data_IF_141981849660
#
_entry.id   IF_141981849660
#
_cell.length_a   1.000
_cell.length_b   1.000
_cell.length_c   1.000
_cell.angle_alpha   90.00
_cell.angle_beta   90.00
_cell.angle_gamma   90.00
#
_symmetry.space_group_name_H-M   'P 1'
#
loop_
_entity.id
_entity.type
_entity.pdbx_description
1 polymer ?
#
# COMPACT_ATOMS: atom_id res chain seq x y z
N UNK A 1 -6.67 -6.88 18.95
CA UNK A 1 -7.16 -6.21 18.30
C UNK A 1 -7.26 -6.71 16.99
N UNK A 2 -8.40 -7.33 16.36
CA UNK A 2 -8.30 -7.96 15.18
C UNK A 2 -8.65 -6.99 14.09
N UNK A 3 -8.87 -5.74 13.95
CA UNK A 3 -9.22 -4.75 12.84
C UNK A 3 -7.89 -3.68 12.52
N UNK A 4 -6.86 -4.09 12.84
CA UNK A 4 -5.32 -3.28 12.52
C UNK A 4 -4.68 -4.58 11.94
N UNK A 5 -5.13 -5.62 11.36
CA UNK A 5 -3.97 -6.54 10.98
C UNK A 5 -4.44 -6.99 9.70
N UNK A 6 -3.17 -6.63 8.50
CA UNK A 6 -3.35 -7.28 7.16
C UNK A 6 -2.71 -8.67 7.34
N UNK A 7 -3.11 -9.72 6.13
CA UNK A 7 -1.79 -10.09 5.53
C UNK A 7 -1.72 -9.76 3.98
N UNK A 8 0.07 -9.57 3.94
CA UNK A 8 0.37 -8.54 2.61
C UNK A 8 0.88 -10.21 1.95
N UNK A 9 1.24 -9.62 0.82
CA UNK A 9 2.05 -11.31 0.05
C UNK A 9 2.31 -10.45 -1.05
N UNK A 10 4.05 -10.91 -1.39
CA UNK A 10 4.29 -10.39 -2.66
C UNK A 10 5.06 -11.89 -3.30
N UNK A 11 4.41 -11.43 -4.73
CA UNK A 11 4.48 -12.65 -5.58
C UNK A 11 5.62 -12.32 -6.66
N UNK A 12 6.68 -13.94 -7.19
CA UNK A 12 7.43 -13.60 -7.78
C UNK A 12 7.12 -14.42 -8.68
N UNK A 13 6.70 -13.77 -9.95
CA UNK A 13 6.66 -14.65 -10.81
C UNK A 13 7.82 -14.80 -12.75
N UNK A 14 8.39 -16.09 -12.94
CA UNK A 14 9.19 -16.30 -13.89
C UNK A 14 8.10 -16.68 -15.20
N UNK A 15 7.33 -16.35 -15.06
CA UNK A 15 6.80 -16.26 -16.58
C UNK A 15 5.85 -14.85 -17.11
N UNK A 16 5.67 -14.65 -18.48
CA UNK A 16 5.30 -13.75 -18.52
C UNK A 16 2.92 -13.52 -18.80
N UNK A 17 2.48 -14.75 -18.59
CA UNK A 17 1.24 -14.79 -18.68
C UNK A 17 0.38 -14.05 -17.34
N UNK A 18 0.70 -13.74 -16.17
CA UNK A 18 0.20 -12.85 -15.08
C UNK A 18 0.42 -11.91 -15.93
N UNK A 19 1.67 -10.96 -16.20
CA UNK A 19 1.71 -9.79 -16.37
C UNK A 19 0.43 -9.38 -18.03
N UNK A 20 0.59 -10.45 -18.72
CA UNK A 20 0.28 -10.35 -19.94
C UNK A 20 -1.69 -10.12 -19.73
N UNK A 21 -1.82 -10.60 -18.68
CA UNK A 21 -3.41 -10.84 -18.47
C UNK A 21 -3.83 -9.51 -17.46
N UNK A 22 -3.33 -8.96 -16.51
CA UNK A 22 -3.13 -8.25 -15.62
C UNK A 22 -3.42 -7.25 -17.04
N UNK A 23 -2.42 -6.66 -17.67
CA UNK A 23 -2.27 -5.69 -18.32
C UNK A 23 -3.46 -5.62 -19.30
N UNK A 24 -3.98 -6.81 -19.71
CA UNK A 24 -5.24 -6.82 -20.81
C UNK A 24 -6.19 -6.27 -19.38
N UNK A 25 -6.45 -6.84 -18.62
CA UNK A 25 -7.43 -6.69 -17.80
C UNK A 25 -8.14 -4.77 -17.42
N UNK A 26 -6.35 -4.24 -17.37
CA UNK A 26 -6.54 -2.86 -16.37
C UNK A 26 -6.64 -2.22 -17.48
N UNK A 27 -6.15 -1.97 -18.58
CA UNK A 27 -5.46 -1.30 -19.95
C UNK A 27 -4.43 -1.19 -19.64
N UNK A 28 -3.20 -1.34 -18.52
CA UNK A 28 -2.15 -0.40 -18.16
C UNK A 28 -0.87 -1.10 -18.21
N UNK A 29 0.37 -0.62 -18.64
CA UNK A 29 1.23 -1.53 -18.28
C UNK A 29 1.87 -1.26 -16.94
N UNK A 30 3.05 -2.45 -16.55
CA UNK A 30 3.21 -2.73 -14.60
C UNK A 30 3.73 -1.07 -14.75
N UNK A 31 3.37 -0.92 -13.21
CA UNK A 31 3.92 0.41 -12.83
C UNK A 31 3.30 1.79 -13.77
N UNK A 32 2.24 1.76 -13.84
CA UNK A 32 1.78 3.09 -14.79
C UNK A 32 -0.35 2.37 -14.11
N UNK A 33 -0.24 1.34 -14.00
CA UNK A 33 -1.89 0.84 -13.21
C UNK A 33 -1.74 1.57 -11.97
N UNK A 34 -3.29 1.83 -11.19
CA UNK A 34 -3.40 1.89 -9.74
C UNK A 34 -3.68 0.80 -9.24
N UNK A 35 -4.30 0.48 -7.87
CA UNK A 35 -4.53 -0.55 -7.32
C UNK A 35 -5.54 -1.28 -7.73
N UNK A 36 -5.58 -2.64 -8.30
CA UNK A 36 -6.42 -3.60 -8.28
C UNK A 36 -7.50 -3.90 -6.70
N UNK A 37 -8.51 -3.75 -6.85
CA UNK A 37 -9.33 -4.08 -5.95
C UNK A 37 -10.77 -5.02 -5.92
N UNK A 38 -10.36 -6.29 -5.25
CA UNK A 38 -11.27 -7.17 -5.32
C UNK A 38 -12.01 -6.95 -4.51
N UNK A 39 -13.11 -5.67 -4.72
CA UNK A 39 -14.33 -5.86 -3.45
C UNK A 39 -14.96 -6.40 -3.05
N UNK A 40 -15.39 -7.69 -4.10
CA UNK A 40 -16.44 -8.91 -3.50
C UNK A 40 -15.47 -10.05 -3.06
N UNK A 41 -14.08 -10.71 -3.10
CA UNK A 41 -13.72 -10.98 -2.48
C UNK A 41 -14.02 -11.26 -0.20
N UNK A 42 -13.78 -12.23 -0.05
CA UNK A 42 -14.21 -12.22 1.27
C UNK A 42 -13.05 -11.46 2.09
N UNK A 43 -12.08 -11.79 1.70
CA UNK A 43 -10.68 -11.22 2.06
C UNK A 43 -10.11 -9.48 1.63
N UNK A 44 -11.27 -9.15 0.50
CA UNK A 44 -11.13 -7.74 0.40
C UNK A 44 -9.66 -7.60 -0.27
N UNK A 45 -9.43 -8.28 -1.21
CA UNK A 45 -7.96 -8.20 -1.93
C UNK A 45 -7.60 -6.78 -2.28
N UNK A 46 -6.42 -6.80 -2.45
CA UNK A 46 -5.82 -5.58 -3.47
C UNK A 46 -4.83 -5.92 -3.62
N UNK A 47 -4.44 -5.68 -4.77
CA UNK A 47 -2.97 -5.66 -5.26
C UNK A 47 -2.59 -4.56 -6.63
N UNK A 48 -1.26 -4.86 -6.12
CA UNK A 48 -0.22 -3.80 -7.04
C UNK A 48 1.14 -4.39 -7.98
N UNK A 49 0.97 -3.96 -9.17
CA UNK A 49 2.18 -4.52 -10.10
C UNK A 49 3.04 -3.45 -10.48
N UNK A 50 3.90 -3.33 -10.12
CA UNK A 50 5.08 -2.32 -9.98
C UNK A 50 5.96 -2.39 -11.39
N UNK A 51 6.08 -1.43 -11.89
CA UNK A 51 6.93 -1.32 -12.54
C UNK A 51 8.46 -2.26 -12.82
N UNK A 52 8.32 -2.88 -13.80
CA UNK A 52 9.38 -3.74 -13.57
C UNK A 52 11.06 -3.32 -14.58
N UNK A 53 12.19 -3.80 -14.30
CA UNK A 53 12.31 -4.50 -12.83
C UNK A 53 12.00 -3.67 -11.98
N UNK A 54 11.30 -4.44 -10.28
CA UNK A 54 11.34 -3.35 -9.50
C UNK A 54 12.50 -3.50 -8.45
N UNK A 55 13.36 -4.48 -8.20
CA UNK A 55 14.57 -4.67 -7.58
C UNK A 55 15.74 -4.95 -8.23
N UNK A 56 16.96 -4.15 -7.98
CA UNK A 56 17.74 -3.92 -8.53
C UNK A 56 18.64 -5.71 -9.02
N UNK A 57 19.18 -5.85 -10.32
CA UNK A 57 19.75 -7.20 -10.21
C UNK A 57 18.69 -8.62 -10.43
N UNK A 58 17.12 -8.13 -10.57
CA UNK A 58 16.19 -8.79 -10.91
C UNK A 58 16.43 -9.63 -12.25
N UNK A 59 16.52 -10.48 -12.32
CA UNK A 59 16.67 -11.41 -13.53
C UNK A 59 15.29 -11.47 -15.01
N UNK A 60 16.18 -11.23 -15.75
CA UNK A 60 15.34 -10.80 -16.99
C UNK A 60 14.19 -11.78 -17.41
N UNK A 61 12.69 -11.36 -17.52
CA UNK A 61 11.48 -12.46 -17.81
C UNK A 61 11.02 -13.23 -16.38
N UNK A 62 11.46 -12.42 -15.19
CA UNK A 62 10.96 -12.11 -13.84
C UNK A 62 10.27 -10.96 -13.20
N UNK A 63 9.07 -11.22 -13.01
CA UNK A 63 8.04 -9.95 -12.38
C UNK A 63 7.60 -10.27 -11.25
N UNK A 64 7.61 -9.08 -10.14
CA UNK A 64 7.53 -9.08 -8.80
C UNK A 64 6.36 -8.03 -8.69
N UNK A 65 5.23 -8.44 -7.89
CA UNK A 65 3.96 -7.79 -7.90
C UNK A 65 3.79 -8.23 -6.31
N UNK A 66 2.38 -6.86 -5.62
CA UNK A 66 2.45 -7.29 -4.38
C UNK A 66 0.91 -6.84 -3.96
N UNK A 67 0.64 -7.79 -3.07
CA UNK A 67 -0.78 -7.74 -2.37
C UNK A 67 -1.25 -7.85 -0.80
N UNK A 68 -2.77 -7.69 -0.65
CA UNK A 68 -3.24 -7.53 0.78
C UNK A 68 -4.58 -7.99 0.59
N UNK A 69 -4.78 -8.48 1.77
CA UNK A 69 -6.29 -8.96 2.26
C UNK A 69 -6.50 -8.19 3.77
N UNK A 70 -7.72 -7.46 3.57
CA UNK A 70 -7.88 -6.49 4.55
C UNK A 70 -8.82 -7.73 5.75
N UNK A 71 -9.12 -8.34 5.92
CA UNK A 71 -9.74 -9.23 6.61
C UNK A 71 -9.55 -11.15 6.97
N UNK A 72 -8.43 -11.08 7.04
CA UNK A 72 -7.46 -12.23 7.19
C UNK A 72 -8.09 -13.17 7.80
N UNK A 73 -8.82 -12.85 8.87
CA UNK A 73 -9.69 -13.73 9.43
C UNK A 73 -10.92 -14.62 8.87
N UNK A 74 -11.17 -14.07 7.61
CA UNK A 74 -12.20 -14.58 6.63
C UNK A 74 -12.09 -15.66 6.09
N UNK A 75 -12.76 -17.08 5.83
CA UNK A 75 -12.49 -17.47 5.04
C UNK A 75 -12.41 -17.11 3.11
N UNK A 76 -11.91 -17.77 2.49
CA UNK A 76 -11.66 -17.25 1.24
C UNK A 76 -13.31 -17.68 0.36
N UNK A 77 -13.09 -17.09 -0.33
CA UNK A 77 -14.65 -17.93 -1.72
C UNK A 77 -14.10 -18.95 -2.30
N UNK A 78 -13.08 -18.98 -2.76
CA UNK A 78 -12.73 -20.36 -3.78
C UNK A 78 -12.07 -21.10 -2.50
N UNK A 79 -10.84 -20.78 -2.24
CA UNK A 79 -10.25 -21.41 -0.68
C UNK A 79 -10.80 -21.35 0.46
N UNK A 80 -11.31 -22.11 0.85
CA UNK A 80 -12.54 -22.02 1.92
C UNK A 80 -11.36 -22.02 3.14
N UNK A 81 -10.75 -21.39 3.32
CA UNK A 81 -9.39 -21.03 4.48
C UNK A 81 -9.45 -19.53 5.16
N UNK A 82 -9.16 -19.44 6.47
CA UNK A 82 -8.74 -18.18 6.53
C UNK A 82 -7.38 -17.97 6.41
N UNK A 83 -7.50 -16.49 5.37
CA UNK A 83 -6.36 -16.01 4.64
C UNK A 83 -4.55 -16.33 5.55
N UNK A 84 -4.90 -16.11 6.99
CA UNK A 84 -3.73 -15.77 7.89
C UNK A 84 -3.23 -17.52 8.18
N UNK A 85 -4.05 -18.54 7.44
CA UNK A 85 -3.89 -19.88 7.60
C UNK A 85 -2.93 -20.11 6.32
N UNK A 86 -3.91 -19.38 5.64
CA UNK A 86 -3.40 -19.95 4.20
C UNK A 86 -1.84 -20.21 3.71
N UNK A 87 -1.29 -20.65 3.28
CA UNK A 87 -0.47 -21.00 2.29
C UNK A 87 0.17 -20.15 1.30
N UNK A 88 1.22 -19.63 0.67
CA UNK A 88 1.21 -18.76 -0.59
C UNK A 88 0.70 -18.89 -1.76
N UNK A 89 0.68 -20.57 -2.11
CA UNK A 89 0.36 -21.06 -3.10
C UNK A 89 -1.81 -20.91 -2.69
N UNK A 90 -2.43 -21.35 -1.87
CA UNK A 90 -3.50 -21.06 -1.66
C UNK A 90 -4.08 -19.53 -1.93
N UNK A 91 -3.37 -18.65 -1.03
CA UNK A 91 -3.37 -17.05 -1.42
C UNK A 91 -3.49 -16.85 -2.91
N UNK A 92 -2.41 -16.92 -3.92
CA UNK A 92 -2.23 -16.71 -5.11
C UNK A 92 -3.07 -17.51 -5.82
N UNK A 93 -4.01 -18.67 -5.65
CA UNK A 93 -5.08 -18.85 -6.11
C UNK A 93 -6.05 -18.49 -6.13
N UNK A 94 -6.50 -18.53 -4.87
CA UNK A 94 -7.66 -17.31 -4.52
C UNK A 94 -7.63 -15.81 -5.22
N UNK A 95 -6.56 -14.80 -4.95
CA UNK A 95 -6.35 -14.17 -5.93
C UNK A 95 -6.41 -14.16 -7.74
N UNK A 96 -6.05 -15.32 -8.09
CA UNK A 96 -6.37 -15.35 -9.17
C UNK A 96 -7.50 -15.52 -9.68
N UNK A 97 -8.26 -16.62 -9.43
CA UNK A 97 -9.62 -16.93 -9.37
C UNK A 97 -10.56 -15.47 -9.27
N UNK A 98 -10.29 -14.88 -8.11
CA UNK A 98 -10.94 -13.75 -8.39
C UNK A 98 -10.63 -12.62 -9.52
N UNK A 99 -9.37 -12.16 -10.22
CA UNK A 99 -9.00 -11.66 -11.65
C UNK A 99 -9.63 -12.92 -12.64
N UNK A 100 -10.35 -13.66 -12.15
CA UNK A 100 -10.89 -14.27 -13.62
C UNK A 100 -9.91 -15.11 -14.50
N UNK A 101 -8.75 -15.48 -13.97
CA UNK A 101 -7.23 -16.05 -14.68
C UNK A 101 -7.77 -17.68 -15.14
N UNK A 102 -8.70 -18.37 -14.50
CA UNK A 102 -8.83 -19.85 -14.69
C UNK A 102 -8.47 -20.67 -15.71
N UNK A 103 -8.38 -20.01 -17.18
CA UNK A 103 -7.56 -20.67 -18.29
C UNK A 103 -6.37 -20.33 -18.08
N UNK A 104 -5.29 -19.75 -17.06
CA UNK A 104 -3.79 -19.58 -17.22
C UNK A 104 -3.62 -19.85 -15.99
N UNK A 105 -4.23 -20.40 -14.74
CA UNK A 105 -4.28 -20.38 -12.95
C UNK A 105 -3.04 -21.54 -13.40
N UNK A 106 -3.50 -22.75 -13.61
CA UNK A 106 -2.50 -23.61 -13.21
C UNK A 106 -1.03 -23.03 -14.02
N UNK A 107 -0.33 -22.62 -15.19
CA UNK A 107 0.73 -22.04 -16.04
C UNK A 107 1.42 -21.02 -14.97
N UNK A 108 0.58 -19.72 -14.23
CA UNK A 108 0.76 -18.90 -13.51
C UNK A 108 1.39 -19.37 -12.10
N UNK A 109 0.37 -20.75 -11.47
CA UNK A 109 0.81 -21.15 -10.47
C UNK A 109 2.04 -21.42 -10.41
N UNK A 110 2.36 -22.65 -11.44
CA UNK A 110 3.52 -23.31 -12.01
C UNK A 110 5.20 -22.40 -12.09
N UNK A 111 5.04 -20.60 -12.44
CA UNK A 111 6.02 -19.84 -12.56
C UNK A 111 6.12 -19.23 -11.75
N UNK A 112 5.04 -19.45 -10.45
CA UNK A 112 5.07 -18.21 -9.55
C UNK A 112 5.61 -18.83 -8.30
N UNK A 113 6.12 -17.99 -7.03
CA UNK A 113 6.08 -18.13 -5.85
C UNK A 113 5.30 -17.18 -5.10
N UNK A 114 4.74 -17.70 -4.24
CA UNK A 114 3.50 -16.22 -3.19
C UNK A 114 4.25 -16.49 -1.73
N UNK A 115 4.89 -15.12 -1.06
CA UNK A 115 5.18 -15.10 0.17
C UNK A 115 4.17 -14.19 1.03
N UNK A 116 3.52 -15.49 1.58
CA UNK A 116 2.73 -14.46 2.60
C UNK A 116 3.35 -13.36 3.79
N UNK A 117 3.23 -12.56 4.47
CA UNK A 117 3.63 -11.78 5.57
C UNK A 117 2.14 -11.47 6.23
N UNK A 118 2.46 -11.88 7.52
CA UNK A 118 1.23 -11.24 8.62
C UNK A 118 1.84 -10.07 9.01
N UNK A 119 0.99 -8.55 9.08
CA UNK A 119 1.24 -7.47 9.42
C UNK A 119 0.46 -7.13 10.47
N UNK A 120 0.78 -7.41 11.35
CA UNK A 120 0.11 -6.81 12.87
C UNK A 120 -0.15 -5.20 13.13
N UNK A 121 -1.01 -4.99 13.22
CA UNK A 121 -1.24 -3.12 13.81
C UNK A 121 -1.33 -2.07 12.56
N UNK A 122 -0.93 -2.59 11.19
CA UNK A 122 -0.90 -1.95 9.53
C UNK A 122 -1.51 -0.93 9.57
N UNK A 123 -2.82 -1.35 10.23
CA UNK A 123 -4.46 -0.61 10.38
C UNK A 123 -4.55 0.68 11.46
N UNK A 124 -3.27 0.78 12.10
CA UNK A 124 -3.15 1.44 13.11
C UNK A 124 -3.05 3.26 12.63
N UNK A 125 -3.21 3.46 11.28
CA UNK A 125 -3.53 5.24 11.15
C UNK A 125 -4.68 5.65 10.78
N UNK A 126 -5.56 4.74 10.59
CA UNK A 126 -6.66 4.76 9.55
C UNK A 126 -7.94 4.70 11.09
N UNK A 127 -7.16 4.02 11.90
CA UNK A 127 -8.13 4.13 13.36
C UNK A 127 -8.92 5.63 13.38
N UNK A 128 -9.87 5.73 14.55
CA UNK A 128 -10.72 6.84 14.34
C UNK A 128 -9.26 7.50 15.86
N UNK A 129 -9.16 8.48 15.80
CA UNK A 129 -8.24 8.81 16.99
C UNK A 129 -8.90 10.39 17.52
N UNK A 130 -7.87 10.96 17.98
CA UNK A 130 -8.46 12.63 18.71
C UNK A 130 -7.11 12.87 18.71
N UNK A 131 -6.84 14.51 18.46
CA UNK A 131 -5.57 14.99 18.04
C UNK A 131 -4.53 14.88 18.70
N UNK A 132 -4.20 14.38 19.84
CA UNK A 132 -3.46 14.09 20.83
C UNK A 132 -3.25 12.62 20.89
N UNK A 133 -3.67 11.81 20.31
CA UNK A 133 -3.54 10.71 20.65
C UNK A 133 -1.98 10.27 20.35
N UNK A 134 -1.72 10.90 19.06
CA UNK A 134 -0.11 11.06 18.46
C UNK A 134 0.68 12.01 18.83
N UNK A 135 2.63 11.03 19.29
CA UNK A 135 3.19 12.16 19.68
C UNK A 135 3.63 12.90 18.54
N UNK A 136 4.42 14.51 19.19
CA UNK A 136 4.83 15.42 18.58
C UNK A 136 6.31 14.80 17.55
N UNK A 137 6.76 15.11 16.80
CA UNK A 137 8.17 14.73 15.94
C UNK A 137 9.21 14.48 17.28
N UNK A 138 9.17 16.21 18.19
CA UNK A 138 9.65 16.22 19.39
C UNK A 138 8.56 16.31 20.64
N UNK A 139 8.62 15.26 21.38
CA UNK A 139 8.22 15.18 22.55
C UNK A 139 8.57 16.41 23.43
N UNK A 140 7.41 17.13 23.93
CA UNK A 140 7.81 18.22 24.92
C UNK A 140 8.62 17.81 26.20
N UNK A 141 9.85 18.73 26.64
CA UNK A 141 10.39 18.64 27.40
C UNK A 141 12.32 17.36 27.02
N UNK A 142 11.34 16.89 25.59
CA UNK A 142 12.78 15.94 24.78
C UNK A 142 14.13 17.10 24.11
N UNK A 143 15.05 16.82 24.50
CA UNK A 143 16.14 17.20 23.75
C UNK A 143 16.97 16.53 23.85
N UNK A 144 17.00 14.97 23.40
CA UNK A 144 17.69 14.46 22.40
C UNK A 144 16.94 13.03 22.32
N UNK A 145 15.30 12.98 22.03
CA UNK A 145 14.66 12.02 21.55
C UNK A 145 13.90 13.05 20.24
N UNK A 146 14.25 12.41 19.09
CA UNK A 146 13.20 12.18 18.08
C UNK A 146 12.07 11.19 17.70
N UNK A 147 11.03 11.65 17.56
CA UNK A 147 10.24 10.15 16.94
C UNK A 147 9.84 10.53 15.41
N UNK A 148 9.77 9.36 14.67
CA UNK A 148 10.14 9.67 13.13
C UNK A 148 9.04 8.62 12.81
N UNK A 149 8.59 9.11 11.40
CA UNK A 149 7.46 8.40 10.80
C UNK A 149 5.87 8.59 10.54
N UNK A 150 5.46 7.27 10.02
CA UNK A 150 3.74 7.63 10.28
C UNK A 150 2.68 7.70 11.54
N UNK A 151 3.35 7.49 12.23
CA UNK A 151 2.88 7.53 14.05
C UNK A 151 2.56 9.00 14.88
N UNK A 152 3.53 9.77 13.99
CA UNK A 152 3.89 11.19 14.66
C UNK A 152 3.23 11.62 14.35
N UNK A 153 2.32 12.52 15.10
CA UNK A 153 1.34 13.84 14.58
C UNK A 153 2.13 15.16 14.16
N UNK A 154 1.87 15.32 12.70
CA UNK A 154 2.14 16.40 12.48
C UNK A 154 0.76 17.68 12.02
N UNK A 155 0.94 18.66 12.21
CA UNK A 155 -0.23 19.64 12.20
C UNK A 155 -0.67 19.73 10.73
N UNK A 156 -2.12 19.73 9.91
CA UNK A 156 -1.95 19.34 8.81
C UNK A 156 -1.91 18.47 7.44
N UNK A 157 -0.51 17.92 8.49
CA UNK A 157 -0.08 16.90 7.09
C UNK A 157 -1.08 15.39 7.74
N UNK A 158 -1.20 14.77 6.09
CA UNK A 158 -2.06 13.56 5.67
C UNK A 158 -0.97 12.28 6.46
N UNK A 159 -0.99 11.81 7.60
CA UNK A 159 -0.41 10.67 8.16
C UNK A 159 -0.58 9.36 6.50
N UNK A 160 0.40 8.48 6.52
CA UNK A 160 0.75 7.15 6.19
C UNK A 160 1.26 7.85 4.55
N UNK A 161 1.65 8.96 4.72
CA UNK A 161 2.14 9.60 3.35
C UNK A 161 3.55 9.31 3.80
N UNK A 162 4.79 9.10 2.43
CA UNK A 162 5.58 9.25 2.16
C UNK A 162 6.45 10.75 3.29
N UNK A 163 5.89 11.63 2.65
CA UNK A 163 6.41 12.84 2.80
C UNK A 163 6.25 13.46 4.38
N UNK A 164 5.01 12.66 4.80
CA UNK A 164 4.92 12.39 6.24
C UNK A 164 5.92 12.37 7.22
N UNK A 165 5.92 11.06 6.42
CA UNK A 165 7.75 10.13 7.73
C UNK A 165 9.03 10.89 7.45
N UNK A 166 9.41 11.75 5.87
CA UNK A 166 10.45 12.68 5.65
C UNK A 166 10.54 13.70 6.30
N UNK A 167 9.12 14.67 6.48
CA UNK A 167 8.94 15.90 7.43
C UNK A 167 9.23 15.48 8.63
N UNK A 168 8.50 14.58 9.30
CA UNK A 168 8.70 14.23 10.54
C UNK A 168 10.18 14.09 11.05
N UNK A 169 11.11 13.47 10.11
CA UNK A 169 12.43 13.57 10.40
C UNK A 169 12.50 15.03 10.12
N UNK A 170 12.71 15.62 9.24
CA UNK A 170 13.26 16.82 9.20
C UNK A 170 12.65 18.16 10.06
N UNK A 171 11.73 17.57 10.75
CA UNK A 171 11.26 18.59 12.25
C UNK A 171 12.05 18.33 13.18
N UNK A 172 12.11 16.68 13.44
CA UNK A 172 12.89 16.38 14.71
C UNK A 172 14.60 16.58 14.75
N UNK A 173 15.24 16.84 13.43
CA UNK A 173 16.85 17.37 13.30
C UNK A 173 16.32 18.84 13.40
N UNK A 174 15.50 19.94 12.80
CA UNK A 174 15.59 21.33 13.11
C UNK A 174 15.14 21.66 14.41
N UNK A 175 14.70 20.93 15.40
CA UNK A 175 14.10 21.16 16.42
C UNK A 175 15.38 20.86 17.45
N UNK A 176 15.60 19.35 17.27
CA UNK A 176 16.91 18.89 18.40
C UNK A 176 18.31 19.48 18.12
N UNK A 177 18.82 19.79 16.82
CA UNK A 177 19.90 20.20 15.98
C UNK A 177 19.77 21.76 15.80
N UNK A 178 19.02 22.40 15.63
CA UNK A 178 18.83 23.61 15.17
C UNK A 178 19.91 24.11 14.17
N UNK A 179 19.79 22.82 13.63
CA UNK A 179 20.53 22.85 11.63
C UNK A 179 19.70 22.41 10.83
N UNK A 180 19.92 23.42 9.72
CA UNK A 180 19.20 23.98 8.31
C UNK A 180 18.08 24.34 8.24
N UNK A 181 17.88 24.68 7.54
CA UNK A 181 16.08 25.73 6.92
C UNK A 181 14.52 24.47 7.92
N UNK A 182 14.04 25.39 8.39
CA UNK A 182 12.87 24.91 8.89
C UNK A 182 11.72 24.22 7.71
N UNK A 183 11.09 23.04 8.01
CA UNK A 183 10.47 22.45 7.08
C UNK A 183 9.07 23.78 6.74
N UNK A 184 8.98 23.97 5.00
CA UNK A 184 8.03 24.33 4.49
C UNK A 184 7.02 24.07 5.55
N UNK A 185 5.47 25.18 5.50
CA UNK A 185 4.63 25.14 5.86
C UNK A 185 4.00 23.73 4.74
N UNK A 186 2.94 23.04 5.87
CA UNK A 186 2.44 22.05 4.66
C UNK A 186 1.37 22.71 3.72
N UNK A 187 1.06 22.07 2.48
CA UNK A 187 0.61 22.56 1.09
C UNK A 187 -0.78 22.25 1.41
N UNK A 188 -1.80 23.41 1.64
CA UNK A 188 -3.48 23.45 1.54
C UNK A 188 -3.96 22.90 0.83
N UNK A 189 -3.50 22.31 0.00
CA UNK A 189 -4.48 22.08 -1.53
C UNK A 189 -5.92 21.86 -1.50
N UNK A 190 -6.93 21.73 -0.22
CA UNK A 190 -8.09 22.23 -0.27
C UNK A 190 -8.34 23.59 -0.11
N UNK A 191 -7.55 24.48 -0.28
CA UNK A 191 -8.14 25.90 0.08
C UNK A 191 -7.43 26.90 -1.21
N UNK A 192 -6.44 25.75 -2.53
CA UNK A 192 -6.22 26.44 -3.32
C UNK A 192 -7.22 26.24 -4.36
N UNK A 193 -7.44 27.45 -5.00
CA UNK A 193 -8.42 27.61 -6.24
C UNK A 193 -8.14 27.03 -7.54
N UNK A 194 -6.93 27.14 -7.37
CA UNK A 194 -6.39 26.16 -8.44
C UNK A 194 -6.52 24.58 -9.02
N UNK A 195 -6.19 24.10 -7.77
CA UNK A 195 -6.81 22.75 -7.33
C UNK A 195 -7.98 22.48 -7.75
N UNK A 196 -8.65 23.15 -6.61
CA UNK A 196 -10.39 23.16 -6.56
C UNK A 196 -11.30 23.36 -8.09
N UNK A 197 -10.12 24.16 -8.94
CA UNK A 197 -10.80 24.50 -10.42
C UNK A 197 -10.37 23.07 -11.10
N UNK A 198 -9.20 22.71 -11.03
CA UNK A 198 -9.03 21.55 -11.83
C UNK A 198 -9.75 20.13 -11.43
N UNK A 199 -9.74 19.93 -9.78
CA UNK A 199 -10.75 19.08 -9.36
C UNK A 199 -12.27 19.10 -10.21
N UNK A 200 -12.43 20.06 -10.04
CA UNK A 200 -14.14 20.47 -10.55
C UNK A 200 -14.21 19.72 -11.87
N UNK A 201 -12.90 20.24 -12.80
CA UNK A 201 -12.93 20.24 -14.50
C UNK A 201 -13.07 18.47 -14.48
N UNK A 202 -12.30 17.80 -13.61
CA UNK A 202 -12.14 16.17 -13.82
C UNK A 202 -13.46 15.69 -13.42
N UNK A 203 -14.24 16.37 -12.25
CA UNK A 203 -15.60 15.89 -11.87
C UNK A 203 -16.61 16.25 -13.29
N UNK A 204 -16.88 17.38 -13.80
CA UNK A 204 -16.96 17.64 -15.24
C UNK A 204 -17.08 16.65 -16.43
N UNK A 205 -15.85 15.84 -16.43
CA UNK A 205 -15.43 14.93 -17.47
C UNK A 205 -14.78 15.95 -18.34
N UNK A 206 -14.23 17.14 -18.04
CA UNK A 206 -14.06 17.68 -18.62
C UNK A 206 -12.50 17.53 -19.14
N UNK A 207 -11.62 17.52 -20.02
CA UNK A 207 -10.23 17.04 -19.89
C UNK A 207 -9.36 18.57 -20.18
#
# INVERSE_FOLDING_TARGET
MPLSRWVTFTVTDRGTKFIEQISALTGSEPGRGGLVILKDSGWVLSLSVFHQPEIIGQPPGTSVWWGYGLYPERDGDFVVKRMDQCTGAEILEETLRHLRFDRHLAAIMASSICVPCNMPYVNNIWLPRIRSDRPPPVPEGATNLGLIGQYVEIAREIAFTIECSVRSAWEAIYVLLKRGPAPPPVYQGQYDPKALFVAMKVFAGIR
#
